data_IF_322849669556
#
_entry.id   IF_322849669556
#
_cell.length_a   1.000
_cell.length_b   1.000
_cell.length_c   1.000
_cell.angle_alpha   90.00
_cell.angle_beta   90.00
_cell.angle_gamma   90.00
#
_symmetry.space_group_name_H-M   'P 1'
#
loop_
_entity.id
_entity.type
_entity.pdbx_description
1 polymer ?
#
# COMPACT_ATOMS: atom_id res chain seq x y z
N UNK A 1 30.34 35.18 -58.04
CA UNK A 1 30.70 34.47 -56.68
C UNK A 1 29.78 35.55 -55.97
N UNK A 2 28.15 33.95 -56.20
CA UNK A 2 27.29 34.20 -55.07
C UNK A 2 25.90 33.27 -55.34
N UNK A 3 26.34 31.71 -54.83
CA UNK A 3 24.76 31.26 -54.84
C UNK A 3 23.85 31.24 -53.61
N UNK A 4 23.25 31.68 -53.69
CA UNK A 4 22.17 31.80 -52.74
C UNK A 4 21.42 30.60 -52.66
N UNK A 5 21.42 30.08 -51.01
CA UNK A 5 21.15 28.57 -50.60
C UNK A 5 19.65 28.57 -50.63
N UNK A 6 18.79 27.81 -50.59
CA UNK A 6 17.57 27.69 -50.50
C UNK A 6 17.45 26.98 -49.15
N UNK A 7 16.66 27.84 -48.40
CA UNK A 7 16.44 27.69 -46.89
C UNK A 7 14.91 26.63 -46.49
N UNK A 8 14.76 25.21 -46.64
CA UNK A 8 14.03 24.58 -46.24
C UNK A 8 13.25 24.98 -44.89
N UNK A 9 11.82 25.80 -44.83
CA UNK A 9 11.08 25.63 -43.85
C UNK A 9 10.58 24.48 -43.68
N UNK A 10 11.11 23.58 -42.54
CA UNK A 10 10.02 22.73 -41.59
C UNK A 10 9.41 22.81 -41.04
N UNK A 11 7.93 22.14 -42.13
CA UNK A 11 6.95 22.46 -41.51
C UNK A 11 6.72 21.57 -40.39
N UNK A 12 6.82 22.06 -38.90
CA UNK A 12 5.90 21.46 -37.45
C UNK A 12 4.78 20.46 -37.82
N UNK A 13 4.87 19.55 -37.77
CA UNK A 13 3.08 18.92 -37.55
C UNK A 13 2.82 18.63 -36.60
N UNK A 14 2.27 19.62 -36.03
CA UNK A 14 1.08 19.26 -34.68
C UNK A 14 0.49 18.17 -34.81
N UNK A 15 1.05 16.79 -34.70
CA UNK A 15 0.46 15.49 -34.56
C UNK A 15 -0.62 15.66 -33.35
N UNK A 16 -2.23 15.32 -34.50
CA UNK A 16 -3.74 15.32 -33.67
C UNK A 16 -3.43 14.89 -32.39
N UNK A 17 -3.79 15.61 -31.44
CA UNK A 17 -4.66 14.55 -30.15
C UNK A 17 -5.34 13.30 -30.32
N UNK A 18 -5.23 11.89 -30.19
CA UNK A 18 -6.29 11.16 -29.52
C UNK A 18 -6.41 11.26 -27.93
N UNK A 19 -7.07 11.68 -27.16
CA UNK A 19 -7.13 11.46 -26.41
C UNK A 19 -8.04 10.59 -25.69
N UNK A 20 -8.00 9.17 -25.50
CA UNK A 20 -8.71 7.97 -24.91
C UNK A 20 -7.76 7.79 -23.35
N UNK A 21 -8.70 8.54 -22.20
CA UNK A 21 -8.29 8.74 -21.02
C UNK A 21 -7.59 7.32 -20.54
N UNK A 22 -5.86 7.73 -20.36
CA UNK A 22 -4.66 6.68 -19.94
C UNK A 22 -5.32 6.47 -18.77
N UNK A 23 -5.16 4.88 -17.97
CA UNK A 23 -5.10 4.38 -17.01
C UNK A 23 -4.09 5.47 -15.76
N UNK A 24 -2.80 6.41 -16.40
CA UNK A 24 -2.49 7.64 -15.42
C UNK A 24 -3.37 8.50 -14.72
N UNK A 25 -4.11 8.87 -15.55
CA UNK A 25 -5.19 9.66 -15.15
C UNK A 25 -6.45 9.18 -14.31
N UNK A 26 -7.11 7.70 -14.14
CA UNK A 26 -7.79 7.15 -13.38
C UNK A 26 -6.99 7.03 -11.77
N UNK A 27 -6.09 6.43 -12.32
CA UNK A 27 -5.30 6.44 -10.83
C UNK A 27 -4.91 8.06 -9.95
N UNK A 28 -4.55 9.06 -10.81
CA UNK A 28 -4.26 10.46 -9.96
C UNK A 28 -5.93 10.78 -9.99
N UNK A 29 -6.98 10.59 -10.47
CA UNK A 29 -7.95 11.13 -10.41
C UNK A 29 -8.97 9.75 -8.87
N UNK A 30 -8.71 8.57 -8.68
CA UNK A 30 -9.02 7.90 -7.88
C UNK A 30 -8.31 8.59 -6.55
N UNK A 31 -6.80 8.47 -6.44
CA UNK A 31 -5.81 9.33 -5.26
C UNK A 31 -6.19 10.83 -4.74
N UNK A 32 -7.24 11.53 -6.11
CA UNK A 32 -7.77 12.87 -5.40
C UNK A 32 -9.08 12.90 -4.74
N UNK A 33 -9.60 12.07 -5.16
CA UNK A 33 -11.04 11.44 -4.63
C UNK A 33 -11.12 10.69 -3.04
N UNK A 34 -9.80 10.20 -3.29
CA UNK A 34 -9.68 9.41 -1.71
C UNK A 34 -9.43 10.73 -1.02
N UNK A 35 -8.12 11.42 -1.02
CA UNK A 35 -8.04 12.56 -0.55
C UNK A 35 -8.79 13.46 -0.04
N UNK A 36 -10.37 13.60 -1.44
CA UNK A 36 -11.13 14.83 -0.45
C UNK A 36 -11.74 13.74 0.43
N UNK A 37 -12.11 12.59 0.31
CA UNK A 37 -12.44 12.09 1.79
C UNK A 37 -12.16 12.28 2.76
N UNK A 38 -10.64 11.83 2.87
CA UNK A 38 -9.80 12.18 4.02
C UNK A 38 -10.07 13.74 4.39
N UNK A 39 -10.07 14.94 3.80
CA UNK A 39 -10.34 15.98 4.00
C UNK A 39 -11.82 16.17 4.57
N UNK A 40 -13.04 16.02 4.05
CA UNK A 40 -14.28 15.85 4.13
C UNK A 40 -14.05 15.63 5.62
N UNK A 41 -13.59 14.43 5.93
CA UNK A 41 -13.58 13.62 7.57
C UNK A 41 -13.01 14.45 8.48
N UNK A 42 -12.02 14.97 8.21
CA UNK A 42 -10.96 16.16 9.01
C UNK A 42 -12.17 17.69 9.21
N UNK A 43 -12.61 17.78 8.65
CA UNK A 43 -13.95 19.01 9.14
C UNK A 43 -14.67 18.57 9.85
N UNK A 44 -15.05 17.17 9.94
CA UNK A 44 -16.67 16.94 10.56
C UNK A 44 -16.45 17.64 12.30
N UNK A 45 -17.78 17.71 12.62
CA UNK A 45 -17.26 18.49 14.21
C UNK A 45 -16.38 17.14 15.10
N UNK A 46 -17.14 15.98 14.90
CA UNK A 46 -16.32 15.38 15.53
C UNK A 46 -15.60 14.04 14.75
N UNK A 47 -14.37 13.79 14.04
CA UNK A 47 -13.22 13.59 13.17
C UNK A 47 -13.10 12.29 13.30
N UNK A 48 -13.48 10.94 12.70
CA UNK A 48 -12.73 9.97 13.15
C UNK A 48 -11.12 10.12 13.20
N UNK A 49 -10.30 11.16 12.56
CA UNK A 49 -8.95 11.28 12.59
C UNK A 49 -8.76 12.50 11.51
N UNK A 50 -7.45 13.15 11.72
CA UNK A 50 -7.30 14.14 11.17
C UNK A 50 -6.02 13.96 10.28
N UNK A 51 -6.22 14.24 9.33
CA UNK A 51 -5.76 14.86 8.02
C UNK A 51 -5.09 16.10 7.65
N UNK A 52 -4.05 17.16 8.17
CA UNK A 52 -4.06 18.10 7.98
C UNK A 52 -3.46 18.70 6.24
N UNK A 53 -2.99 17.39 5.89
CA UNK A 53 -2.45 17.65 4.41
C UNK A 53 -3.40 17.25 3.25
N UNK A 54 -4.54 16.38 3.66
CA UNK A 54 -5.41 16.22 2.79
C UNK A 54 -5.77 17.38 1.63
N UNK A 55 -5.90 18.37 2.30
CA UNK A 55 -6.71 19.73 1.63
C UNK A 55 -6.00 20.32 0.58
N UNK A 56 -4.53 19.15 0.47
CA UNK A 56 -3.37 20.57 -0.53
C UNK A 56 -3.29 19.49 -1.83
N UNK A 57 -4.20 18.62 -1.73
CA UNK A 57 -4.64 17.56 -3.05
C UNK A 57 -5.13 18.07 -3.34
N UNK A 58 -6.40 18.70 -3.26
CA UNK A 58 -8.04 19.49 -3.95
C UNK A 58 -7.02 20.84 -4.09
N UNK A 59 -7.19 20.70 -6.14
CA UNK A 59 -7.19 21.65 -6.61
C UNK A 59 -8.56 22.39 -7.06
N UNK A 60 -8.98 23.43 -7.78
CA UNK A 60 -10.32 23.91 -7.63
C UNK A 60 -11.40 22.86 -8.31
N UNK A 61 -10.66 21.69 -9.12
CA UNK A 61 -11.32 20.61 -9.77
C UNK A 61 -11.85 19.82 -9.07
N UNK A 62 -12.03 19.64 -7.42
CA UNK A 62 -12.59 18.81 -6.45
C UNK A 62 -14.05 19.36 -6.81
N UNK A 63 -14.52 20.29 -7.26
CA UNK A 63 -15.77 20.74 -7.29
C UNK A 63 -17.12 19.66 -7.32
N UNK A 64 -17.14 18.95 -7.68
CA UNK A 64 -17.91 18.01 -8.83
C UNK A 64 -18.38 16.62 -8.28
N UNK A 65 -17.62 15.81 -7.39
CA UNK A 65 -17.95 14.29 -7.05
C UNK A 65 -19.10 14.53 -5.97
N UNK A 66 -20.30 14.47 -6.52
CA UNK A 66 -21.20 13.59 -5.75
C UNK A 66 -21.05 12.03 -5.05
N UNK A 67 -20.10 12.07 -3.90
CA UNK A 67 -19.20 10.98 -3.73
C UNK A 67 -20.49 10.51 -2.92
N UNK A 68 -21.12 9.14 -3.08
CA UNK A 68 -22.15 8.85 -2.19
C UNK A 68 -21.60 8.81 -0.68
N UNK A 69 -22.45 9.39 0.10
CA UNK A 69 -22.42 9.47 1.61
C UNK A 69 -21.44 8.06 2.40
N UNK A 70 -22.36 6.93 1.51
CA UNK A 70 -22.07 6.00 1.96
C UNK A 70 -20.56 5.08 2.07
N UNK A 71 -19.78 5.49 0.61
CA UNK A 71 -18.21 5.40 -0.12
C UNK A 71 -17.36 6.57 0.81
N UNK A 72 -18.04 6.99 1.48
CA UNK A 72 -16.96 8.05 2.29
C UNK A 72 -17.17 7.48 3.56
N UNK A 73 -18.38 7.12 3.88
CA UNK A 73 -18.10 6.36 5.44
C UNK A 73 -17.03 5.42 5.77
N UNK A 74 -16.95 4.39 4.88
CA UNK A 74 -16.08 3.04 4.82
C UNK A 74 -14.75 3.48 4.97
N UNK A 75 -14.66 4.29 3.45
CA UNK A 75 -13.16 4.80 3.13
C UNK A 75 -12.75 5.57 4.80
N UNK A 76 -13.27 6.41 5.73
CA UNK A 76 -12.62 7.20 6.34
C UNK A 76 -13.04 5.37 7.68
N UNK A 77 -13.37 4.93 7.71
CA UNK A 77 -13.53 3.59 8.71
C UNK A 77 -12.34 3.18 8.47
N UNK A 78 -11.88 2.26 7.22
CA UNK A 78 -11.02 1.76 7.29
C UNK A 78 -9.50 2.67 7.27
N UNK A 79 -9.37 4.06 7.00
CA UNK A 79 -8.41 4.68 7.21
C UNK A 79 -8.20 4.63 8.88
N UNK A 80 -8.92 5.09 9.96
CA UNK A 80 -9.05 4.97 11.12
C UNK A 80 -8.79 3.73 11.14
N UNK A 81 -9.02 2.82 11.21
CA UNK A 81 -8.92 1.37 11.67
C UNK A 81 -7.28 0.80 10.49
N UNK A 82 -6.54 1.42 9.83
CA UNK A 82 -5.57 1.28 9.31
C UNK A 82 -4.46 1.98 10.17
N UNK A 83 -4.76 2.98 10.25
CA UNK A 83 -4.16 3.94 11.57
C UNK A 83 -3.65 3.69 12.77
N UNK A 84 -5.11 2.93 13.51
CA UNK A 84 -5.02 2.60 14.60
C UNK A 84 -3.75 0.96 14.80
N UNK A 85 -4.19 0.09 13.66
CA UNK A 85 -3.59 -0.74 13.67
C UNK A 85 -1.67 -0.88 13.38
N UNK A 86 -1.51 0.49 12.57
CA UNK A 86 0.03 0.40 12.28
C UNK A 86 0.28 1.63 13.88
N UNK A 87 -0.38 2.28 14.30
CA UNK A 87 -0.18 2.53 15.80
C UNK A 87 0.68 1.89 16.59
N UNK A 88 -0.47 0.95 16.77
CA UNK A 88 -0.64 -0.47 17.76
C UNK A 88 0.57 -1.34 17.34
N UNK A 89 0.58 -2.08 16.08
CA UNK A 89 2.40 -2.80 16.06
C UNK A 89 3.25 -2.10 16.11
N UNK A 90 3.58 -0.81 15.44
CA UNK A 90 4.93 0.02 15.43
C UNK A 90 5.50 0.33 16.98
N UNK A 91 4.36 0.69 17.85
CA UNK A 91 4.72 1.32 19.22
C UNK A 91 4.67 -0.55 20.49
N UNK A 92 4.46 -1.32 19.25
CA UNK A 92 4.70 -2.82 20.88
C UNK A 92 6.42 -2.63 21.26
N UNK A 93 6.14 -3.31 21.87
CA UNK A 93 7.91 -3.65 22.44
C UNK A 93 8.83 -3.99 21.49
N UNK A 94 8.48 -4.66 21.23
CA UNK A 94 9.77 -5.05 19.89
C UNK A 94 9.06 -4.54 18.09
N UNK A 95 8.22 -3.84 18.60
CA UNK A 95 7.46 -3.13 17.05
C UNK A 95 8.65 -2.71 15.89
N UNK A 96 7.97 -2.99 14.62
CA UNK A 96 8.72 -2.93 13.24
C UNK A 96 9.32 -2.38 12.95
N UNK A 97 10.48 -1.40 12.55
CA UNK A 97 10.77 -0.37 11.85
C UNK A 97 10.75 -0.30 10.81
N UNK A 98 10.56 -1.57 10.10
CA UNK A 98 10.06 -1.45 8.17
C UNK A 98 8.26 -1.45 8.33
N UNK A 99 8.32 -0.30 7.49
CA UNK A 99 6.96 0.31 7.46
C UNK A 99 6.41 0.08 5.42
N UNK A 100 5.81 -0.95 5.56
CA UNK A 100 5.39 -0.91 3.66
C UNK A 100 4.17 -0.34 3.64
N UNK A 101 3.71 0.54 2.99
CA UNK A 101 2.95 1.80 2.90
C UNK A 101 2.39 0.92 1.15
N UNK A 102 1.13 0.28 0.76
CA UNK A 102 0.70 0.39 -0.58
C UNK A 102 -0.82 1.05 -1.14
N UNK A 103 -0.13 2.34 -1.62
CA UNK A 103 -1.49 3.84 -1.71
C UNK A 103 -1.29 3.99 -3.21
N UNK A 104 -2.56 4.65 -2.88
CA UNK A 104 -2.48 5.49 -4.23
C UNK A 104 -2.18 6.72 -4.69
N UNK A 105 -0.77 6.81 -3.72
CA UNK A 105 0.59 7.72 -3.91
C UNK A 105 0.03 9.14 -3.31
N UNK A 106 -1.19 9.52 -2.69
CA UNK A 106 -1.71 10.74 -2.35
C UNK A 106 -1.79 10.11 -0.67
N UNK A 107 -0.91 9.22 0.01
CA UNK A 107 -0.84 9.00 1.42
C UNK A 107 -0.02 9.95 2.32
N UNK A 108 -0.59 10.24 3.26
CA UNK A 108 -0.31 11.65 4.12
C UNK A 108 0.21 10.77 5.33
N UNK A 109 0.39 9.73 5.91
CA UNK A 109 0.80 8.56 6.97
C UNK A 109 2.16 9.25 7.26
N UNK A 110 3.25 8.67 6.60
CA UNK A 110 4.18 9.25 6.65
C UNK A 110 4.77 10.33 7.26
N UNK A 111 4.08 11.49 7.29
CA UNK A 111 3.72 13.22 7.50
C UNK A 111 2.59 13.37 9.00
N UNK A 112 1.51 12.23 8.95
CA UNK A 112 0.62 13.27 10.27
C UNK A 112 0.80 11.98 11.10
N UNK A 113 1.57 10.17 11.40
CA UNK A 113 1.30 9.57 11.91
C UNK A 113 2.76 10.13 12.86
N UNK A 114 2.36 9.55 14.02
CA UNK A 114 4.10 9.71 15.15
C UNK A 114 4.54 8.22 15.03
N UNK A 115 5.76 7.95 14.41
CA UNK A 115 6.14 7.19 14.00
C UNK A 115 7.40 6.97 15.06
N UNK A 116 7.49 6.01 15.28
CA UNK A 116 9.24 5.38 15.86
C UNK A 116 10.08 5.71 15.18
N UNK A 117 11.20 6.28 16.85
CA UNK A 117 12.38 6.38 15.89
C UNK A 117 13.15 5.76 14.69
N UNK A 118 13.61 5.78 13.95
CA UNK A 118 14.37 4.64 13.34
C UNK A 118 13.90 4.24 12.24
N UNK A 119 11.99 4.59 12.03
CA UNK A 119 11.24 4.14 11.07
C UNK A 119 11.49 4.09 10.01
N UNK A 120 11.82 3.12 8.64
CA UNK A 120 11.73 2.83 7.65
C UNK A 120 10.67 3.14 7.01
N UNK A 121 10.12 3.80 6.18
CA UNK A 121 8.36 3.82 5.58
C UNK A 121 9.02 3.82 3.88
N UNK A 122 8.36 2.30 3.47
CA UNK A 122 8.55 2.29 1.89
C UNK A 122 7.08 2.63 1.39
N UNK A 123 6.97 3.80 0.76
CA UNK A 123 5.82 3.85 0.02
C UNK A 123 5.63 3.12 -1.43
N UNK A 124 5.04 2.32 -1.37
CA UNK A 124 4.42 1.61 -2.65
C UNK A 124 3.40 2.13 -3.76
N UNK A 125 3.69 3.24 -4.45
CA UNK A 125 2.89 3.39 -5.20
C UNK A 125 3.05 3.87 -6.96
N UNK A 126 1.92 4.61 -7.66
CA UNK A 126 1.97 5.01 -8.47
C UNK A 126 3.41 6.21 -9.29
N UNK A 127 4.23 6.12 -9.69
CA UNK A 127 5.05 7.50 -9.59
C UNK A 127 4.74 8.68 -9.65
N UNK A 128 3.81 8.60 -11.10
CA UNK A 128 2.99 9.93 -11.43
C UNK A 128 2.67 10.76 -10.47
N UNK A 129 1.84 9.90 -9.61
CA UNK A 129 0.69 10.46 -8.45
C UNK A 129 1.57 10.90 -7.58
N UNK A 130 2.43 9.60 -6.74
CA UNK A 130 3.37 9.62 -5.94
C UNK A 130 4.34 11.48 -6.30
N UNK A 131 5.03 11.46 -7.20
CA UNK A 131 5.88 12.90 -7.59
C UNK A 131 5.31 14.02 -7.41
N UNK A 132 3.59 14.62 -7.75
CA UNK A 132 2.68 15.67 -7.68
C UNK A 132 2.21 15.72 -6.32
N UNK A 133 1.99 14.47 -5.42
CA UNK A 133 1.53 14.72 -3.96
C UNK A 133 3.05 15.30 -3.34
N UNK A 134 4.17 14.46 -3.15
CA UNK A 134 5.58 15.31 -2.83
C UNK A 134 5.52 16.59 -2.84
N UNK A 135 5.70 16.84 -4.18
CA UNK A 135 5.46 18.14 -4.81
C UNK A 135 4.49 19.50 -3.53
N UNK A 136 2.92 19.36 -3.56
CA UNK A 136 1.86 19.68 -3.12
C UNK A 136 2.14 19.33 -1.76
N UNK A 137 3.21 18.51 -0.92
CA UNK A 137 3.08 18.16 0.50
C UNK A 137 4.51 19.29 0.87
N UNK A 138 5.49 19.51 -0.02
CA UNK A 138 6.50 20.28 0.21
C UNK A 138 5.94 21.76 -0.20
N UNK A 139 5.22 21.97 -0.81
CA UNK A 139 4.72 23.17 -1.00
C UNK A 139 3.73 23.63 0.10
N UNK A 140 3.16 23.36 1.30
CA UNK A 140 2.79 23.34 2.41
C UNK A 140 3.36 22.66 3.55
N UNK A 141 4.98 22.66 3.09
CA UNK A 141 5.90 22.88 4.27
C UNK A 141 5.38 21.33 5.42
N UNK A 142 4.56 20.10 4.55
CA UNK A 142 4.97 18.58 5.54
C UNK A 142 5.96 18.23 5.29
N UNK A 143 6.45 17.43 6.79
CA UNK A 143 7.94 17.49 7.38
C UNK A 143 7.42 16.09 7.86
N UNK A 144 8.37 15.46 7.76
CA UNK A 144 8.22 13.40 8.67
C UNK A 144 9.23 13.60 9.50
N UNK A 145 8.87 12.72 10.01
CA UNK A 145 9.79 13.28 11.80
C UNK A 145 11.61 12.66 11.02
N UNK A 146 12.48 13.30 11.99
CA UNK A 146 13.49 13.59 11.65
C UNK A 146 14.29 12.19 11.76
N UNK A 147 14.42 11.67 12.62
CA UNK A 147 14.16 10.10 12.95
C UNK A 147 14.09 9.04 11.88
N UNK A 148 13.25 9.23 11.02
CA UNK A 148 12.25 8.37 9.94
C UNK A 148 13.05 8.57 8.49
N UNK A 149 12.46 7.85 7.41
CA UNK A 149 12.68 7.62 6.54
C UNK A 149 12.10 7.61 5.39
N UNK A 150 11.39 8.42 4.05
CA UNK A 150 10.57 7.94 3.63
C UNK A 150 10.69 7.41 2.37
N UNK A 151 10.97 6.26 1.74
CA UNK A 151 11.29 5.79 0.54
C UNK A 151 10.46 5.43 -0.55
N UNK A 152 10.12 5.72 -1.56
CA UNK A 152 9.45 5.46 -2.82
C UNK A 152 9.85 4.86 -3.40
N UNK A 153 8.88 3.41 -3.97
CA UNK A 153 8.92 2.28 -4.74
C UNK A 153 8.02 2.57 -5.71
N UNK A 154 8.05 2.79 -6.86
CA UNK A 154 7.47 3.14 -8.13
C UNK A 154 6.32 1.58 -8.43
N UNK A 155 4.64 1.93 -8.03
CA UNK A 155 4.06 0.02 -8.11
C UNK A 155 4.56 -0.48 -9.47
N UNK A 156 4.53 0.92 -10.49
CA UNK A 156 4.84 0.15 -11.85
C UNK A 156 6.84 -0.77 -12.20
N UNK A 157 7.42 -0.18 -11.26
CA UNK A 157 8.28 -1.72 -11.47
C UNK A 157 8.51 -2.98 -11.74
N UNK A 158 8.80 -3.61 -12.71
CA UNK A 158 8.83 -4.75 -13.27
C UNK A 158 9.17 -5.69 -11.94
N UNK A 159 9.96 -5.65 -11.21
CA UNK A 159 10.71 -6.08 -10.03
C UNK A 159 10.69 -5.41 -8.59
N UNK A 160 9.23 -5.08 -8.30
CA UNK A 160 8.53 -4.27 -6.89
C UNK A 160 9.57 -5.35 -5.94
N UNK A 161 9.91 -5.78 -5.96
CA UNK A 161 10.73 -7.04 -4.89
C UNK A 161 12.54 -6.49 -4.74
N UNK A 162 13.10 -6.70 -6.02
CA UNK A 162 14.23 -6.04 -5.93
C UNK A 162 14.00 -4.50 -5.54
N UNK A 163 13.40 -4.04 -6.17
CA UNK A 163 13.55 -2.43 -5.84
C UNK A 163 13.19 -2.05 -4.13
N UNK A 164 12.33 -2.73 -3.65
CA UNK A 164 12.23 -3.01 -1.96
C UNK A 164 13.32 -3.13 -1.45
N UNK A 165 14.50 -4.39 -1.57
CA UNK A 165 15.87 -4.66 -1.31
C UNK A 165 16.81 -4.05 -1.48
N UNK A 166 16.82 -3.30 -2.81
CA UNK A 166 17.79 -2.14 -3.20
C UNK A 166 17.53 -0.60 -2.33
N UNK A 167 16.75 -0.42 -1.58
CA UNK A 167 16.04 0.99 -1.03
C UNK A 167 16.07 0.09 0.49
N UNK A 168 16.85 -1.19 0.93
CA UNK A 168 16.74 -1.90 2.17
C UNK A 168 16.36 -2.13 2.93
N UNK A 169 15.06 -2.78 2.26
CA UNK A 169 14.08 -3.46 3.17
C UNK A 169 14.57 -5.11 2.97
N UNK A 170 14.61 -5.76 4.25
CA UNK A 170 15.40 -6.72 4.31
C UNK A 170 13.88 -7.93 5.26
N UNK A 171 13.80 -9.22 4.37
CA UNK A 171 13.11 -10.20 5.02
C UNK A 171 13.62 -10.56 6.53
N UNK A 172 14.58 -10.33 6.68
CA UNK A 172 15.01 -10.83 7.92
C UNK A 172 14.84 -10.26 9.25
N UNK A 173 14.27 -8.52 9.05
CA UNK A 173 13.79 -7.95 9.29
C UNK A 173 12.60 -7.61 10.11
N UNK A 174 11.39 -7.93 11.33
CA UNK A 174 10.08 -7.84 11.18
C UNK A 174 9.81 -6.35 10.06
N UNK A 175 8.56 -6.57 9.81
CA UNK A 175 8.23 -5.29 9.11
C UNK A 175 6.45 -5.57 8.95
N UNK A 176 6.30 -4.35 8.68
CA UNK A 176 4.51 -4.65 8.56
C UNK A 176 4.25 -3.58 7.22
N UNK A 177 3.09 -4.64 7.19
CA UNK A 177 2.41 -4.27 5.81
C UNK A 177 1.19 -3.74 5.43
N UNK A 178 0.42 -2.22 5.13
CA UNK A 178 -0.60 -2.00 5.23
C UNK A 178 -0.67 -1.53 3.73
N UNK A 179 -2.26 -1.74 3.08
CA UNK A 179 -2.68 -1.35 2.08
C UNK A 179 -3.95 -0.53 1.81
N UNK A 180 -4.30 0.26 0.96
CA UNK A 180 -5.49 1.12 0.98
C UNK A 180 -5.58 1.79 0.01
N UNK A 181 -6.33 2.16 -1.08
CA UNK A 181 -6.35 2.59 -2.25
C UNK A 181 -6.43 2.76 -3.46
N UNK A 182 -5.04 1.80 -3.40
CA UNK A 182 -4.29 1.20 -4.60
C UNK A 182 -5.32 0.22 -4.76
N UNK A 183 -6.09 0.47 -6.25
CA UNK A 183 -7.06 -0.59 -6.67
C UNK A 183 -6.58 -1.86 -7.43
N UNK A 184 -6.79 -2.64 -6.74
CA UNK A 184 -5.94 -4.27 -6.88
C UNK A 184 -7.32 -4.60 -7.66
N UNK A 185 -7.26 -4.50 -9.36
CA UNK A 185 -8.33 -5.14 -9.86
C UNK A 185 -8.59 -6.00 -10.69
N UNK A 186 -7.76 -6.81 -10.01
CA UNK A 186 -8.42 -8.38 -10.32
C UNK A 186 -7.41 -9.35 -9.33
N UNK A 187 -7.69 -10.49 -9.37
CA UNK A 187 -7.49 -11.85 -8.59
C UNK A 187 -5.48 -11.52 -9.09
N UNK A 188 -5.37 -12.18 -10.32
CA UNK A 188 -3.80 -11.91 -10.66
C UNK A 188 -2.63 -11.19 -9.33
N UNK A 189 -3.39 -9.64 -10.12
CA UNK A 189 -2.93 -8.47 -8.81
C UNK A 189 -3.01 -8.70 -7.27
N UNK A 190 -3.63 -9.54 -7.05
CA UNK A 190 -3.76 -9.85 -5.80
C UNK A 190 -2.81 -10.97 -5.00
N UNK A 191 -3.16 -11.96 -6.38
CA UNK A 191 -1.43 -12.82 -6.39
C UNK A 191 0.06 -12.71 -6.13
N UNK A 192 0.03 -11.74 -6.95
CA UNK A 192 1.63 -10.96 -6.83
C UNK A 192 1.57 -10.23 -6.14
N UNK A 193 0.70 -9.61 -5.61
CA UNK A 193 1.15 -9.27 -3.91
C UNK A 193 1.16 -10.02 -2.75
N UNK A 194 0.15 -10.95 -2.86
CA UNK A 194 0.52 -11.97 -1.90
C UNK A 194 1.86 -12.79 -1.81
N UNK A 195 2.56 -13.18 -3.35
CA UNK A 195 3.20 -13.81 -3.54
C UNK A 195 4.79 -12.72 -2.77
N UNK A 196 4.31 -11.67 -3.31
CA UNK A 196 5.41 -10.63 -2.95
C UNK A 196 6.06 -10.26 -1.72
N UNK A 197 4.66 -10.01 -0.82
CA UNK A 197 4.19 -9.63 0.33
C UNK A 197 4.63 -11.23 1.35
N UNK A 198 4.40 -12.06 0.79
CA UNK A 198 5.02 -13.52 1.49
C UNK A 198 6.43 -14.00 1.20
N UNK A 199 6.99 -13.45 0.19
CA UNK A 199 8.66 -14.20 -0.02
C UNK A 199 9.42 -12.89 0.74
N UNK A 200 8.92 -11.90 0.94
CA UNK A 200 9.72 -10.82 1.90
C UNK A 200 9.02 -9.79 3.45
N UNK A 201 8.12 -10.25 3.69
CA UNK A 201 7.69 -10.89 4.84
C UNK A 201 8.59 -11.75 6.01
N UNK A 202 8.92 -11.27 6.99
CA UNK A 202 9.46 -12.69 8.26
C UNK A 202 8.36 -13.32 8.77
N UNK A 203 8.44 -14.45 9.11
CA UNK A 203 7.32 -15.14 9.96
C UNK A 203 6.68 -14.56 11.13
N UNK A 204 5.38 -14.54 11.20
CA UNK A 204 5.26 -13.59 12.28
C UNK A 204 4.55 -11.52 11.60
N UNK A 205 5.04 -11.18 10.76
CA UNK A 205 4.93 -10.22 9.86
C UNK A 205 3.49 -10.01 9.94
N UNK A 206 2.89 -8.71 10.10
CA UNK A 206 1.07 -8.63 9.94
C UNK A 206 1.35 -7.94 8.33
N UNK A 207 0.19 -8.30 7.97
CA UNK A 207 -0.42 -7.62 6.12
C UNK A 207 -2.10 -7.40 6.85
N UNK A 208 -1.95 -6.00 5.93
CA UNK A 208 -3.58 -5.74 6.75
C UNK A 208 -3.93 -4.68 5.47
N UNK A 209 -5.46 -4.26 5.79
CA UNK A 209 -5.94 -3.48 4.67
C UNK A 209 -7.07 -3.12 4.28
N UNK A 210 -7.16 -2.46 3.17
CA UNK A 210 -8.66 -2.79 2.25
C UNK A 210 -8.59 -3.43 0.76
N UNK A 211 -9.23 -4.11 0.75
CA UNK A 211 -9.49 -5.21 -0.59
C UNK A 211 -10.94 -4.62 -1.32
N UNK A 212 -10.40 -4.72 -2.16
CA UNK A 212 -12.27 -4.64 -3.47
C UNK A 212 -12.23 -6.14 -3.80
N UNK A 213 -13.61 -6.55 -3.26
CA UNK A 213 -13.48 -8.04 -3.39
C UNK A 213 -14.76 -8.38 -4.82
N UNK A 214 -15.47 -7.21 -4.99
CA UNK A 214 -16.31 -6.71 -6.08
C UNK A 214 -15.82 -7.54 -7.58
N UNK A 215 -14.12 -6.98 -7.66
CA UNK A 215 -13.66 -7.19 -8.90
C UNK A 215 -13.52 -8.63 -9.19
N UNK A 216 -13.19 -9.63 -8.22
CA UNK A 216 -12.16 -11.13 -8.07
C UNK A 216 -13.25 -11.98 -8.50
N UNK A 217 -14.54 -11.93 -8.64
CA UNK A 217 -15.77 -12.70 -9.05
C UNK A 217 -16.47 -12.43 -9.71
N UNK A 218 -17.83 -12.65 -10.78
CA UNK A 218 -18.88 -12.36 -10.92
C UNK A 218 -20.09 -13.49 -10.39
N UNK A 219 -20.62 -13.10 -8.88
CA UNK A 219 -21.78 -14.14 -8.65
C UNK A 219 -21.85 -14.26 -6.80
N UNK A 220 -21.10 -13.49 -6.37
CA UNK A 220 -21.24 -13.22 -5.23
C UNK A 220 -22.53 -12.24 -4.87
N UNK A 221 -23.36 -12.00 -5.34
CA UNK A 221 -24.64 -11.56 -4.61
C UNK A 221 -25.34 -12.31 -3.42
N UNK A 222 -25.21 -13.55 -3.08
CA UNK A 222 -25.33 -13.99 -1.86
C UNK A 222 -24.30 -14.99 -1.18
N UNK A 223 -24.39 -14.41 0.39
CA UNK A 223 -22.96 -15.42 1.53
C UNK A 223 -21.99 -14.72 1.69
N UNK A 224 -22.07 -14.20 2.50
CA UNK A 224 -20.89 -14.30 3.02
C UNK A 224 -19.59 -14.71 4.18
N UNK A 225 -20.55 -16.30 4.34
CA UNK A 225 -19.69 -17.22 4.10
C UNK A 225 -18.80 -17.81 3.49
N UNK A 226 -19.23 -17.35 2.27
CA UNK A 226 -18.64 -18.19 0.58
C UNK A 226 -17.41 -17.17 0.59
N UNK A 227 -17.48 -16.08 0.70
CA UNK A 227 -16.32 -15.06 0.39
C UNK A 227 -15.49 -15.08 1.75
N UNK A 228 -15.88 -15.81 2.95
CA UNK A 228 -14.43 -15.71 3.88
C UNK A 228 -13.76 -17.34 3.56
N UNK A 229 -14.84 -18.07 3.41
CA UNK A 229 -13.80 -19.43 2.94
C UNK A 229 -12.97 -19.35 1.62
N UNK A 230 -13.03 -18.50 0.40
CA UNK A 230 -12.47 -18.20 -0.41
C UNK A 230 -10.99 -17.46 -0.06
N UNK A 231 -11.48 -16.01 0.65
CA UNK A 231 -10.53 -15.48 0.85
C UNK A 231 -9.14 -16.40 1.81
N UNK A 232 -9.98 -17.08 2.68
CA UNK A 232 -9.06 -18.24 4.00
C UNK A 232 -8.31 -18.88 2.89
N UNK A 233 -9.02 -19.89 1.70
CA UNK A 233 -8.21 -20.15 1.14
C UNK A 233 -6.90 -19.45 0.27
N UNK A 234 -7.60 -18.55 -0.25
CA UNK A 234 -6.40 -17.62 -0.66
C UNK A 234 -5.04 -17.74 -0.11
N UNK A 235 -5.61 -16.71 1.04
CA UNK A 235 -4.40 -16.19 1.76
C UNK A 235 -3.67 -17.40 2.42
N UNK A 236 -4.26 -18.55 2.68
CA UNK A 236 -3.58 -19.68 3.37
C UNK A 236 -2.65 -20.38 2.25
N UNK A 237 -3.15 -20.52 1.36
CA UNK A 237 -1.94 -20.99 0.03
C UNK A 237 -0.69 -20.02 0.09
N UNK A 238 -0.80 -18.97 -0.01
CA UNK A 238 0.17 -17.85 0.22
C UNK A 238 1.03 -17.90 1.72
N UNK A 239 0.40 -19.02 2.44
CA UNK A 239 0.97 -18.51 3.91
C UNK A 239 0.77 -17.96 5.07
N UNK A 240 -0.63 -17.34 4.26
CA UNK A 240 -1.08 -16.11 5.63
C UNK A 240 -2.59 -17.04 6.31
N UNK A 241 -2.35 -16.69 7.69
CA UNK A 241 -3.28 -16.95 8.67
C UNK A 241 -4.48 -15.59 8.15
N UNK A 242 -5.64 -15.28 7.88
CA UNK A 242 -6.11 -13.87 7.91
C UNK A 242 -7.66 -13.92 8.80
N UNK A 243 -7.52 -12.94 9.19
CA UNK A 243 -9.06 -12.51 9.71
C UNK A 243 -10.03 -11.31 8.75
N UNK A 244 -10.99 -11.53 8.43
CA UNK A 244 -11.77 -10.19 7.88
C UNK A 244 -12.72 -9.48 8.89
N UNK A 245 -12.34 -8.57 8.86
CA UNK A 245 -12.96 -7.50 9.68
C UNK A 245 -14.23 -6.78 8.96
N UNK A 246 -15.48 -7.29 9.90
CA UNK A 246 -16.36 -6.21 9.20
C UNK A 246 -16.82 -4.88 9.45
N UNK A 247 -16.59 -3.92 8.61
CA UNK A 247 -17.16 -2.38 8.87
C UNK A 247 -18.04 -1.91 9.85
N UNK A 248 -19.23 -3.13 10.11
CA UNK A 248 -20.23 -2.81 11.03
C UNK A 248 -19.60 -2.48 12.51
N UNK A 249 -18.36 -3.81 12.43
CA UNK A 249 -17.88 -3.96 14.09
C UNK A 249 -16.74 -2.54 14.43
N UNK A 250 -16.29 -2.07 13.23
CA UNK A 250 -15.80 -1.07 13.48
C UNK A 250 -16.13 0.05 14.09
N UNK A 251 -17.27 0.49 13.07
CA UNK A 251 -17.95 1.18 13.56
C UNK A 251 -19.12 1.44 14.71
N UNK A 252 -19.79 0.44 15.17
CA UNK A 252 -19.47 0.37 16.48
C UNK A 252 -19.01 0.81 17.28
N UNK A 253 -17.40 -0.32 17.44
CA UNK A 253 -16.44 0.23 18.10
C UNK A 253 -15.98 1.91 18.55
N UNK A 254 -15.99 2.86 17.36
CA UNK A 254 -16.01 3.81 17.01
C UNK A 254 -17.33 5.17 17.30
N UNK A 255 -18.21 4.17 17.76
CA UNK A 255 -19.29 4.73 18.12
C UNK A 255 -20.49 5.64 16.71
N UNK A 256 -20.11 4.90 15.56
CA UNK A 256 -20.58 5.29 14.19
C UNK A 256 -21.71 4.45 13.72
N UNK A 257 -22.71 5.10 12.99
CA UNK A 257 -23.66 4.12 12.46
C UNK A 257 -23.40 3.51 11.64
N UNK A 258 -23.58 2.45 11.61
CA UNK A 258 -23.69 1.19 10.21
C UNK A 258 -23.56 2.07 8.73
N UNK A 259 -22.18 1.98 7.85
CA UNK A 259 -22.64 2.46 7.21
C UNK A 259 -22.98 1.97 6.00
N UNK A 260 -23.59 1.08 6.11
CA UNK A 260 -24.86 0.56 5.17
C UNK A 260 -24.72 -0.49 3.79
N UNK A 261 -25.27 -0.80 3.26
CA UNK A 261 -24.80 -1.27 2.00
C UNK A 261 -23.70 -2.22 2.04
N UNK A 262 -24.04 -3.77 0.98
CA UNK A 262 -22.61 -4.45 0.60
C UNK A 262 -21.39 -3.44 -0.65
N UNK A 263 -20.49 -3.27 0.12
CA UNK A 263 -19.84 -2.42 -1.10
C UNK A 263 -18.66 -2.97 -1.68
N UNK A 264 -18.97 -4.56 -1.41
CA UNK A 264 -17.65 -5.15 -1.94
C UNK A 264 -16.10 -4.78 -1.66
N UNK A 265 -16.01 -4.14 -0.72
CA UNK A 265 -14.90 -3.96 -0.21
C UNK A 265 -14.69 -4.69 1.13
N UNK A 266 -13.74 -5.77 1.52
CA UNK A 266 -13.40 -6.27 2.99
C UNK A 266 -12.06 -5.41 3.75
N UNK A 267 -12.07 -5.29 4.86
CA UNK A 267 -11.11 -5.07 5.37
C UNK A 267 -10.51 -6.04 6.25
N UNK A 268 -9.07 -6.63 6.46
CA UNK A 268 -8.20 -8.15 6.85
C UNK A 268 -7.38 -7.26 7.57
N UNK A 269 -6.85 -8.65 8.05
CA UNK A 269 -5.69 -8.78 8.94
C UNK A 269 -4.85 -9.85 8.80
N UNK A 270 -3.79 -9.93 7.89
CA UNK A 270 -3.67 -11.48 7.73
C UNK A 270 -1.93 -11.68 8.78
N UNK A 271 -1.68 -12.99 8.98
CA UNK A 271 -0.44 -13.03 9.56
C UNK A 271 0.22 -14.29 8.84
N UNK A 272 2.06 -13.81 8.61
CA UNK A 272 2.84 -14.22 7.31
C UNK A 272 3.10 -15.56 8.47
N UNK A 273 2.46 -16.91 8.06
CA UNK A 273 3.31 -18.06 8.57
C UNK A 273 4.28 -18.64 8.98
N UNK A 274 5.02 -18.27 7.05
CA UNK A 274 5.82 -18.90 6.61
C UNK A 274 7.38 -17.88 6.75
N UNK A 275 8.52 -18.39 6.51
CA UNK A 275 9.88 -18.49 6.79
C UNK A 275 9.94 -17.14 5.25
N UNK A 276 10.19 -15.79 5.75
CA UNK A 276 11.06 -15.05 3.89
C UNK A 276 11.74 -15.67 3.30
N UNK A 277 11.99 -15.49 2.47
CA UNK A 277 12.79 -16.13 1.09
C UNK A 277 14.69 -15.47 1.90
N UNK A 278 14.16 -14.51 2.49
CA UNK A 278 15.88 -14.06 3.64
C UNK A 278 16.26 -14.72 4.65
N UNK A 279 15.26 -14.97 5.16
CA UNK A 279 14.88 -16.16 6.51
C UNK A 279 15.18 -17.89 5.94
N UNK A 280 14.80 -18.26 4.86
CA UNK A 280 15.04 -19.75 4.02
C UNK A 280 16.73 -19.56 3.37
N UNK A 281 16.86 -18.26 3.08
CA UNK A 281 18.66 -18.41 2.67
C UNK A 281 19.20 -18.58 3.55
N UNK A 282 19.15 -17.39 4.71
CA UNK A 282 19.85 -18.01 6.21
C UNK A 282 19.78 -19.49 7.06
N UNK A 283 19.04 -19.73 6.74
CA UNK A 283 18.87 -21.47 7.70
C UNK A 283 19.83 -22.38 6.31
N UNK A 284 19.08 -22.15 5.21
CA UNK A 284 20.46 -22.71 3.96
C UNK A 284 22.01 -22.98 4.37
N UNK A 285 22.25 -21.27 4.56
CA UNK A 285 23.47 -20.88 4.72
C UNK A 285 24.29 -21.31 5.89
N UNK A 286 23.68 -21.53 6.72
CA UNK A 286 23.82 -22.19 8.28
C UNK A 286 23.84 -23.57 8.15
N UNK A 287 23.03 -24.43 7.76
CA UNK A 287 22.84 -25.44 7.32
C UNK A 287 24.37 -26.07 6.87
N UNK A 288 24.64 -25.77 5.94
CA UNK A 288 25.48 -25.58 5.09
C UNK A 288 26.69 -25.77 5.84
N UNK A 289 27.07 -24.86 6.71
CA UNK A 289 28.43 -24.21 7.30
C UNK A 289 28.43 -25.72 8.43
N UNK A 290 27.30 -26.02 9.11
CA UNK A 290 27.27 -27.40 9.96
C UNK A 290 27.45 -28.06 9.59
N UNK A 291 27.50 -28.53 8.22
CA UNK A 291 27.87 -29.65 7.05
C UNK A 291 29.20 -30.19 7.22
N UNK A 292 29.70 -28.57 6.46
CA UNK A 292 30.95 -28.40 6.24
C UNK A 292 31.90 -28.72 7.05
N UNK A 293 31.68 -27.89 8.68
CA UNK A 293 32.41 -27.69 9.90
C UNK A 293 32.18 -29.64 10.05
N UNK A 294 31.17 -30.21 10.43
CA UNK A 294 31.45 -32.26 10.68
C UNK A 294 32.05 -32.44 9.40
N UNK A 295 32.45 -32.53 8.57
CA UNK A 295 33.19 -33.21 7.64
C UNK A 295 34.39 -32.62 8.17
N UNK A 296 34.88 -31.57 8.25
CA UNK A 296 36.38 -31.64 9.14
C UNK A 296 36.74 -31.78 10.07
N UNK A 297 35.61 -31.91 10.85
CA UNK A 297 36.13 -32.44 12.99
C UNK A 297 35.98 -34.18 12.19
N UNK A 298 35.58 -34.73 10.84
CA UNK A 298 35.65 -36.57 11.18
C UNK A 298 36.87 -36.42 10.39
N UNK A 299 37.69 -35.50 9.87
CA UNK A 299 39.34 -35.48 9.15
C UNK A 299 40.20 -35.79 10.10
N UNK A 300 40.58 -35.15 11.27
CA UNK A 300 41.36 -35.28 12.33
C UNK A 300 41.54 -36.30 13.78
N UNK A 301 40.82 -37.06 13.35
CA UNK A 301 40.66 -38.36 14.20
C UNK A 301 41.01 -39.47 13.57
N UNK A 302 41.88 -39.32 12.20
CA UNK A 302 42.10 -40.84 11.95
C UNK A 302 44.00 -40.26 11.28
#
# INVERSE_FOLDING_TARGET
MATIKNGRRRTIRVAAEHQVGGEPHRLLRNAVDAASLRFRETNLPEPLFVDAYAGCFLSSLAESAETNLISSSRYCLATKFIDDKLMSIVNGVDGPRQIVLWTDGMDTRPYRLSWPRSSFIFDVSPAGVYELARQRLKGVGAKIAKTCMLLHVPYESSDRQESLRMKGLSGSIPSVWAIQGLPVMNLAMLDDLLVMVGSMAMKGCTFFGELSVRLWEPGFENYKSDTQKWVDKLFMSHGFHVDIVAYDEIARNLNRGSPGGDHGSILFVAQQLRLSDDQMERWRLEFQRIEEAADEDGFEEM
#
